data_IF_517409602077
#
_entry.id   IF_517409602077
#
_cell.length_a   1.000
_cell.length_b   1.000
_cell.length_c   1.000
_cell.angle_alpha   90.00
_cell.angle_beta   90.00
_cell.angle_gamma   90.00
#
_symmetry.space_group_name_H-M   'P 1'
#
loop_
_entity.id
_entity.type
_entity.pdbx_description
1 polymer ?
#
# COMPACT_ATOMS: atom_id res chain seq x y z
N UNK A 1 -0.59 -3.32 26.65
CA UNK A 1 -1.49 -3.35 24.82
C UNK A 1 -0.29 -4.04 24.45
N UNK A 2 -0.85 -5.91 24.46
CA UNK A 2 -0.80 -6.75 23.33
C UNK A 2 -0.67 -6.84 21.75
N UNK A 3 -1.04 -5.49 21.38
CA UNK A 3 -1.72 -5.64 20.15
C UNK A 3 -1.19 -5.97 19.12
N UNK A 4 0.14 -6.30 18.58
CA UNK A 4 1.27 -6.54 17.11
C UNK A 4 2.17 -7.82 17.94
N UNK A 5 2.03 -8.90 19.10
CA UNK A 5 2.81 -9.41 18.88
C UNK A 5 2.16 -11.09 19.59
N UNK A 6 2.55 -12.45 18.63
CA UNK A 6 1.80 -13.80 18.57
C UNK A 6 0.97 -14.47 18.65
N UNK A 7 0.58 -13.63 16.96
CA UNK A 7 -0.58 -14.88 16.55
C UNK A 7 -0.28 -14.44 14.78
N UNK A 8 0.26 -15.98 14.29
CA UNK A 8 0.95 -16.18 12.99
C UNK A 8 -0.54 -16.10 12.38
N UNK A 9 -0.88 -14.61 12.23
CA UNK A 9 -1.95 -14.75 11.19
C UNK A 9 -1.79 -14.39 9.71
N UNK A 10 -2.30 -15.17 9.00
CA UNK A 10 -2.66 -15.20 7.91
C UNK A 10 -2.77 -13.49 7.56
N UNK A 11 -2.42 -13.39 6.16
CA UNK A 11 -2.60 -12.19 5.15
C UNK A 11 -4.26 -11.97 5.47
N UNK A 12 -5.10 -10.96 5.96
CA UNK A 12 -6.46 -10.50 6.10
C UNK A 12 -7.09 -10.55 4.85
N UNK A 13 -6.06 -10.68 3.27
CA UNK A 13 -7.05 -10.36 2.38
C UNK A 13 -6.91 -11.96 2.11
N UNK A 14 -6.53 -12.75 2.57
CA UNK A 14 -6.50 -13.97 2.30
C UNK A 14 -4.92 -14.32 1.36
N UNK A 15 -4.29 -14.20 1.07
CA UNK A 15 -3.43 -14.05 0.44
C UNK A 15 -2.20 -15.96 0.76
N UNK A 16 -3.04 -16.62 1.89
CA UNK A 16 -2.83 -17.89 1.75
C UNK A 16 -0.95 -18.18 2.87
N UNK A 17 -0.23 -16.85 2.81
CA UNK A 17 0.43 -16.71 3.43
C UNK A 17 0.57 -15.72 4.84
N UNK A 18 1.36 -16.19 5.90
CA UNK A 18 1.53 -15.51 7.22
C UNK A 18 1.79 -14.14 6.64
N UNK A 19 1.22 -13.32 7.74
CA UNK A 19 1.21 -11.75 7.38
C UNK A 19 2.83 -11.11 7.79
N UNK A 20 3.53 -10.88 7.00
CA UNK A 20 4.83 -9.74 7.44
C UNK A 20 4.92 -8.50 6.88
N UNK A 21 5.46 -7.86 7.34
CA UNK A 21 5.61 -6.49 6.69
C UNK A 21 6.16 -6.34 5.72
N UNK A 22 7.53 -7.18 5.22
CA UNK A 22 7.36 -7.48 3.54
C UNK A 22 6.21 -8.39 2.95
N UNK A 23 6.05 -9.15 3.03
CA UNK A 23 4.66 -9.03 2.38
C UNK A 23 3.86 -8.43 2.31
N UNK A 24 3.01 -7.54 2.98
CA UNK A 24 1.61 -6.93 3.46
C UNK A 24 2.97 -5.17 2.28
N UNK A 25 3.67 -5.10 2.05
CA UNK A 25 4.28 -3.88 1.84
C UNK A 25 4.64 -3.92 0.07
N UNK A 26 5.08 -5.11 -0.09
CA UNK A 26 5.70 -6.13 -1.17
C UNK A 26 4.99 -6.60 -2.20
N UNK A 27 5.12 -7.95 -0.78
CA UNK A 27 4.63 -9.39 -2.06
C UNK A 27 2.67 -9.03 -2.58
N UNK A 28 1.88 -8.66 -1.25
CA UNK A 28 0.42 -8.44 -1.50
C UNK A 28 0.17 -8.11 -2.34
N UNK A 29 -0.96 -9.16 -3.02
CA UNK A 29 -1.29 -8.54 -4.42
C UNK A 29 -2.25 -7.19 -4.31
N UNK A 30 -2.93 -7.15 -3.00
CA UNK A 30 -3.78 -6.27 -3.07
C UNK A 30 -2.94 -4.90 -2.79
N UNK A 31 -1.74 -4.59 -2.02
CA UNK A 31 -1.21 -3.67 -2.03
C UNK A 31 -0.14 -3.51 -3.25
N UNK A 32 -0.20 -4.15 -4.00
CA UNK A 32 0.02 -4.40 -5.49
C UNK A 32 -0.26 -3.25 -6.31
N UNK A 33 -2.03 -4.00 -6.21
CA UNK A 33 -2.95 -3.43 -7.26
C UNK A 33 -3.51 -2.01 -6.77
N UNK A 34 -2.99 -1.46 -5.45
CA UNK A 34 -3.46 -0.61 -5.27
C UNK A 34 -2.39 0.87 -5.71
N UNK A 35 -0.92 -0.01 -5.36
CA UNK A 35 0.09 1.25 -5.82
C UNK A 35 0.42 1.18 -7.23
N UNK A 36 0.00 0.33 -7.83
CA UNK A 36 -0.42 0.60 -9.64
C UNK A 36 -1.06 0.91 -9.82
N UNK A 37 -2.62 0.98 -9.40
CA UNK A 37 -3.63 1.26 -9.95
C UNK A 37 -3.76 2.60 -9.74
N UNK A 38 -2.85 3.48 -8.50
CA UNK A 38 -3.04 5.22 -8.27
C UNK A 38 -1.61 5.80 -9.02
N UNK A 39 -0.40 5.09 -9.34
CA UNK A 39 0.42 5.57 -10.11
C UNK A 39 0.26 5.38 -11.23
N UNK A 40 -0.34 4.30 -12.02
CA UNK A 40 -0.76 4.32 -13.25
C UNK A 40 -1.49 5.83 -13.95
N UNK A 41 -2.81 5.98 -12.72
CA UNK A 41 -3.76 7.05 -13.19
C UNK A 41 -3.22 8.50 -13.27
N UNK A 42 -1.57 8.60 -11.98
CA UNK A 42 -0.81 9.73 -11.77
C UNK A 42 0.54 9.77 -12.83
N UNK A 43 0.42 8.66 -13.64
CA UNK A 43 0.87 8.71 -15.05
C UNK A 43 3.13 8.42 -14.23
N UNK A 44 2.60 8.00 -13.32
CA UNK A 44 4.39 7.47 -12.54
C UNK A 44 4.37 5.94 -12.89
N UNK A 45 5.79 6.09 -13.12
CA UNK A 45 6.52 4.44 -13.81
C UNK A 45 7.41 4.37 -13.22
N UNK A 46 7.76 2.96 -12.68
CA UNK A 46 8.99 2.37 -12.36
C UNK A 46 9.26 3.09 -11.35
N UNK A 47 8.31 3.02 -10.54
CA UNK A 47 8.78 3.52 -8.75
C UNK A 47 7.73 2.84 -8.13
N UNK A 48 8.41 1.74 -6.91
CA UNK A 48 8.04 0.65 -6.11
C UNK A 48 7.62 -0.24 -6.60
N UNK A 49 8.28 -0.45 -7.44
CA UNK A 49 8.02 -2.14 -8.53
C UNK A 49 9.03 -2.82 -7.81
N UNK A 50 8.35 -3.27 -6.32
CA UNK A 50 8.56 -4.36 -5.85
C UNK A 50 9.84 -4.29 -4.90
N UNK A 51 10.43 -3.21 -4.41
CA UNK A 51 11.32 -2.18 -3.70
C UNK A 51 10.89 -2.33 -2.22
N UNK A 52 11.65 -2.53 -1.21
CA UNK A 52 10.81 -2.76 -0.25
C UNK A 52 11.79 -1.32 0.75
N UNK A 53 12.54 -0.70 0.37
CA UNK A 53 12.92 0.46 0.83
C UNK A 53 12.14 1.74 0.12
N UNK A 54 11.40 1.43 -1.03
CA UNK A 54 10.56 1.99 -1.98
C UNK A 54 9.30 2.52 -1.41
N UNK A 55 8.77 1.12 -0.91
CA UNK A 55 8.11 1.17 -0.42
C UNK A 55 7.65 1.10 1.47
N UNK A 56 8.68 0.98 1.68
CA UNK A 56 8.66 1.17 3.50
C UNK A 56 9.14 2.68 3.65
N UNK A 57 10.03 3.17 3.14
CA UNK A 57 10.65 4.47 3.40
C UNK A 57 10.56 5.70 2.66
N UNK A 58 9.49 5.10 1.37
CA UNK A 58 9.59 6.03 0.18
C UNK A 58 11.35 6.94 -0.15
N UNK A 59 12.12 5.87 -0.16
CA UNK A 59 13.42 6.36 -0.40
C UNK A 59 13.26 6.21 -1.89
N UNK A 60 13.02 6.64 -3.12
CA UNK A 60 12.90 7.17 -4.45
C UNK A 60 14.04 7.73 -5.00
N UNK A 61 15.39 6.60 -5.57
CA UNK A 61 16.63 6.87 -6.10
C UNK A 61 16.05 7.07 -7.60
N UNK A 62 14.92 7.17 -8.36
CA UNK A 62 14.63 6.81 -9.66
C UNK A 62 14.34 8.45 -9.86
N UNK A 63 14.65 8.78 -10.82
CA UNK A 63 13.88 10.41 -11.47
C UNK A 63 12.81 10.17 -12.33
N UNK A 64 11.81 10.99 -11.99
CA UNK A 64 10.07 11.21 -12.14
C UNK A 64 9.58 12.68 -12.74
N UNK A 65 8.74 13.10 -12.92
CA UNK A 65 8.63 14.08 -13.58
C UNK A 65 7.75 14.96 -12.48
N UNK A 66 7.64 14.32 -11.49
CA UNK A 66 7.13 15.28 -10.18
C UNK A 66 8.56 15.50 -9.17
N UNK A 67 8.22 16.44 -7.75
CA UNK A 67 9.68 16.78 -7.39
C UNK A 67 9.55 15.62 -6.10
N UNK A 68 10.27 15.43 -5.55
CA UNK A 68 11.10 14.14 -4.68
C UNK A 68 9.99 14.44 -3.11
N UNK A 69 9.41 15.89 -2.65
CA UNK A 69 8.31 16.07 -1.85
C UNK A 69 6.87 15.37 -2.57
N UNK A 70 6.22 15.30 -3.77
CA UNK A 70 5.08 15.39 -4.35
C UNK A 70 5.11 13.72 -4.30
N UNK A 71 6.46 13.27 -4.45
CA UNK A 71 5.88 11.54 -4.87
C UNK A 71 6.06 11.48 -3.46
N UNK A 72 7.01 11.46 -2.26
CA UNK A 72 6.73 11.08 -1.15
C UNK A 72 5.48 11.06 -0.47
N UNK A 73 4.53 12.47 -0.68
CA UNK A 73 3.43 12.81 -0.13
C UNK A 73 2.30 11.81 -0.81
N UNK A 74 2.06 11.63 -2.42
CA UNK A 74 1.48 10.37 -3.12
C UNK A 74 1.73 9.14 -2.38
N UNK A 75 3.09 8.44 -2.00
CA UNK A 75 2.90 7.71 -1.37
C UNK A 75 2.90 7.07 -0.05
N UNK A 76 3.12 8.27 0.64
CA UNK A 76 2.42 8.18 2.10
C UNK A 76 0.91 7.93 2.22
N UNK A 77 0.06 8.99 1.45
CA UNK A 77 -1.47 8.91 1.15
C UNK A 77 -1.65 7.51 0.83
N UNK A 78 -1.32 6.71 -0.45
CA UNK A 78 -1.61 5.45 -1.02
C UNK A 78 -0.87 4.45 0.83
N UNK A 79 0.04 4.66 1.14
CA UNK A 79 0.21 3.50 2.35
C UNK A 79 -0.45 3.82 3.50
N UNK A 80 -1.10 4.96 4.21
CA UNK A 80 -2.19 5.53 4.70
C UNK A 80 -3.52 4.63 4.82
N UNK A 81 -3.69 4.69 2.94
CA UNK A 81 -5.07 4.12 2.46
C UNK A 81 -4.93 2.84 2.69
N UNK A 82 -3.36 1.72 2.28
CA UNK A 82 -3.30 0.63 2.73
C UNK A 82 -3.57 0.32 4.20
N UNK A 83 -3.08 0.70 4.90
CA UNK A 83 -3.19 0.32 6.70
C UNK A 83 -4.77 0.73 6.60
N UNK A 84 -5.31 1.30 6.37
CA UNK A 84 -6.67 1.60 6.77
C UNK A 84 -7.80 0.76 6.29
N UNK A 85 -7.49 0.06 5.25
CA UNK A 85 -8.13 -1.28 4.68
C UNK A 85 -7.80 -2.54 5.40
N UNK A 86 -6.19 -2.81 5.49
CA UNK A 86 -5.44 -3.83 6.35
C UNK A 86 -6.64 -3.76 7.62
N UNK A 87 -6.70 -2.17 8.62
CA UNK A 87 -7.53 -2.51 9.62
C UNK A 87 -8.90 -3.04 9.23
N UNK A 88 -9.43 -2.49 8.81
CA UNK A 88 -11.09 -2.85 8.91
C UNK A 88 -11.29 -4.33 8.29
N UNK A 89 -10.34 -4.73 7.80
CA UNK A 89 -10.54 -6.45 6.85
C UNK A 89 -10.40 -7.20 8.43
N UNK A 90 -9.35 -6.93 8.98
CA UNK A 90 -8.39 -7.64 10.33
C UNK A 90 -9.84 -7.47 11.30
N UNK A 91 -10.38 -6.73 11.20
CA UNK A 91 -11.97 -6.52 12.44
C UNK A 91 -12.92 -6.86 11.58
N UNK A 92 -12.69 -7.43 10.23
CA UNK A 92 -14.11 -8.21 9.56
C UNK A 92 -14.96 -6.96 9.33
N UNK A 93 -14.42 -5.61 8.83
CA UNK A 93 -15.44 -5.03 8.91
C UNK A 93 -14.93 -4.67 6.99
N UNK A 94 -16.05 -4.19 6.06
CA UNK A 94 -16.28 -3.95 4.83
C UNK A 94 -15.64 -3.85 3.81
N UNK A 95 -16.16 -5.27 2.50
CA UNK A 95 -15.33 -5.25 1.32
C UNK A 95 -15.14 -4.47 0.76
N UNK A 96 -14.26 -2.76 0.85
CA UNK A 96 -13.87 -2.02 0.14
C UNK A 96 -13.03 -2.28 -0.81
N UNK A 97 -14.13 -1.94 -2.23
CA UNK A 97 -12.84 -2.24 -3.28
C UNK A 97 -11.67 -1.79 -3.73
N UNK A 98 -10.56 -1.98 -4.15
CA UNK A 98 -9.24 -1.51 -4.47
C UNK A 98 -10.11 -0.35 -5.54
N UNK A 99 -10.30 -0.66 -6.58
CA UNK A 99 -11.27 0.43 -7.54
C UNK A 99 -11.51 1.90 -6.70
N UNK A 100 -12.73 1.78 -5.32
CA UNK A 100 -12.98 2.45 -4.43
C UNK A 100 -12.12 3.23 -3.84
N UNK A 101 -10.93 2.36 -3.19
CA UNK A 101 -9.90 3.10 -2.25
C UNK A 101 -9.20 4.07 -3.82
N UNK A 102 -8.71 3.46 -4.44
CA UNK A 102 -7.86 4.18 -5.79
C UNK A 102 -8.52 5.37 -6.18
N UNK A 103 -10.19 5.51 -6.40
CA UNK A 103 -11.04 6.88 -6.58
C UNK A 103 -10.44 7.56 -5.12
N UNK A 104 -10.72 6.88 -4.01
CA UNK A 104 -10.29 7.72 -2.88
C UNK A 104 -9.25 8.65 -2.67
N UNK A 105 -7.98 7.72 -3.14
CA UNK A 105 -6.60 8.57 -2.48
C UNK A 105 -6.88 9.21 -3.68
N UNK A 106 -7.25 9.54 -5.00
CA UNK A 106 -6.88 10.20 -6.09
C UNK A 106 -7.75 11.95 -5.89
N UNK A 107 -8.63 11.89 -5.20
CA UNK A 107 -9.54 13.06 -4.41
C UNK A 107 -8.60 13.69 -3.16
N UNK A 108 -7.94 12.80 -2.77
CA UNK A 108 -6.70 13.40 -1.67
C UNK A 108 -5.62 13.84 -2.19
N UNK A 109 -5.22 13.33 -3.49
CA UNK A 109 -3.70 14.46 -3.75
C UNK A 109 -4.47 15.26 -4.79
#
# INVERSE_FOLDING_TARGET
MKYLSHVRKECPWGCGVEESQEHFLVDCSVSNSLYEGVLKVLGIYNICANDYAERAYRIIHRKHRYNQETVFIILSVIQYHLWSIRCMKTFGKDNQSIDQTIRKILREI
#
